data_IF_857266934480
#
_entry.id   IF_857266934480
#
_cell.length_a   1.000
_cell.length_b   1.000
_cell.length_c   1.000
_cell.angle_alpha   90.00
_cell.angle_beta   90.00
_cell.angle_gamma   90.00
#
_symmetry.space_group_name_H-M   'P 1'
#
loop_
_entity.id
_entity.type
_entity.pdbx_description
1 polymer ?
#
# COMPACT_ATOMS: atom_id res chain seq x y z
N UNK A 1 10.14 -28.51 -1.62
CA UNK A 1 9.66 -27.51 -1.59
C UNK A 1 8.49 -26.94 -2.40
N UNK A 2 7.44 -27.20 -2.18
CA UNK A 2 6.32 -26.39 -2.44
C UNK A 2 5.26 -26.68 -1.06
N UNK A 3 4.95 -25.03 -0.64
CA UNK A 3 4.26 -24.35 0.41
C UNK A 3 3.07 -25.04 -0.01
N UNK A 4 2.16 -25.42 0.73
CA UNK A 4 0.76 -25.80 1.01
C UNK A 4 0.00 -25.01 0.87
N UNK A 5 -0.82 -24.58 -0.04
CA UNK A 5 -1.57 -23.32 -0.28
C UNK A 5 -3.15 -23.35 0.59
N UNK A 6 -3.19 -24.85 1.28
CA UNK A 6 -4.34 -25.17 1.73
C UNK A 6 -4.13 -24.67 3.77
N UNK A 7 -3.17 -24.37 4.14
CA UNK A 7 -2.85 -23.97 5.69
C UNK A 7 -3.85 -22.17 5.65
N UNK A 8 -5.04 -22.69 6.48
CA UNK A 8 -5.34 -21.01 6.45
C UNK A 8 -4.58 -20.44 6.91
N UNK A 9 -4.35 -19.25 6.37
CA UNK A 9 -3.78 -17.86 6.67
C UNK A 9 -4.79 -17.47 7.55
N UNK A 10 -4.83 -17.52 8.66
CA UNK A 10 -5.19 -16.43 9.47
C UNK A 10 -5.31 -15.30 9.17
N UNK A 11 -6.36 -14.93 8.00
CA UNK A 11 -6.18 -13.30 7.96
C UNK A 11 -6.12 -12.19 9.33
N UNK A 12 -5.84 -11.66 10.24
CA UNK A 12 -6.15 -10.65 11.03
C UNK A 12 -7.65 -10.02 10.70
N UNK A 13 -8.11 -9.85 11.74
CA UNK A 13 -9.22 -9.37 11.90
C UNK A 13 -9.72 -8.69 10.87
N UNK A 14 -10.70 -8.73 9.81
CA UNK A 14 -11.05 -7.64 8.82
C UNK A 14 -11.09 -6.14 9.10
N UNK A 15 -10.04 -5.96 8.91
CA UNK A 15 -9.90 -3.94 9.18
C UNK A 15 -11.41 -3.08 8.40
N UNK A 16 -11.85 -2.51 9.12
CA UNK A 16 -12.80 -1.43 8.53
C UNK A 16 -12.89 -1.25 7.19
N UNK A 17 -13.56 -1.87 6.35
CA UNK A 17 -13.26 -1.80 4.91
C UNK A 17 -13.11 -0.47 4.65
N UNK A 18 -13.90 0.64 5.37
CA UNK A 18 -14.28 1.92 4.83
C UNK A 18 -12.48 2.62 4.99
N UNK A 19 -11.74 2.06 6.22
CA UNK A 19 -10.19 3.03 6.47
C UNK A 19 -9.61 2.14 5.66
N UNK A 20 -9.46 1.17 4.92
CA UNK A 20 -8.99 0.84 3.89
C UNK A 20 -9.33 1.14 2.70
N UNK A 21 -10.13 1.27 2.32
CA UNK A 21 -10.53 2.08 0.92
C UNK A 21 -10.34 3.85 1.09
N UNK A 22 -10.11 4.32 2.08
CA UNK A 22 -9.39 5.75 2.59
C UNK A 22 -7.62 5.70 2.30
N UNK A 23 -7.00 4.69 2.68
CA UNK A 23 -5.94 4.43 3.00
C UNK A 23 -5.68 4.36 1.64
N UNK A 24 -6.54 3.34 0.71
CA UNK A 24 -5.83 3.08 -0.67
C UNK A 24 -6.37 4.25 -1.69
N UNK A 25 -7.45 5.42 -1.41
CA UNK A 25 -7.62 6.43 -1.87
C UNK A 25 -6.43 7.62 -1.67
N UNK A 26 -5.39 7.19 -1.15
CA UNK A 26 -4.83 8.23 -0.46
C UNK A 26 -3.50 8.01 -1.30
N UNK A 27 -3.44 6.42 -1.06
CA UNK A 27 -2.27 5.69 -2.02
C UNK A 27 -2.17 6.56 -2.94
N UNK A 28 -2.98 6.20 -3.83
CA UNK A 28 -3.43 6.60 -5.66
C UNK A 28 -3.07 8.13 -6.01
N UNK A 29 -3.58 9.11 -4.32
CA UNK A 29 -2.77 10.45 -4.54
C UNK A 29 -1.57 11.09 -4.28
N UNK A 30 -0.75 9.91 -3.73
CA UNK A 30 0.33 9.90 -3.39
C UNK A 30 1.33 9.31 -4.93
N UNK A 31 0.27 8.44 -5.64
CA UNK A 31 1.47 8.04 -6.51
C UNK A 31 1.20 8.89 -7.57
N UNK A 32 -0.08 9.60 -7.65
CA UNK A 32 -0.24 10.89 -8.53
C UNK A 32 1.21 11.81 -8.81
N UNK A 33 1.67 12.05 -7.49
CA UNK A 33 2.85 13.44 -7.21
C UNK A 33 4.31 12.60 -7.32
N UNK A 34 4.33 11.60 -8.52
CA UNK A 34 5.04 10.36 -8.69
C UNK A 34 5.69 11.19 -10.01
N UNK A 35 7.12 11.24 -10.30
CA UNK A 35 7.22 11.77 -12.06
C UNK A 35 6.05 10.86 -12.94
N UNK A 36 5.79 11.40 -14.04
CA UNK A 36 5.14 11.51 -15.09
C UNK A 36 5.78 10.63 -16.09
N UNK A 37 6.90 10.49 -16.16
CA UNK A 37 8.05 9.84 -17.20
C UNK A 37 9.00 9.42 -16.71
N UNK A 38 10.06 8.56 -17.43
CA UNK A 38 10.51 7.53 -16.50
C UNK A 38 9.91 6.43 -17.01
N UNK A 39 10.89 4.90 -17.07
CA UNK A 39 10.43 3.18 -17.08
C UNK A 39 10.15 3.02 -15.65
N UNK A 40 9.72 3.39 -14.50
CA UNK A 40 9.60 3.10 -13.26
C UNK A 40 8.02 3.80 -13.05
N UNK A 41 6.84 3.19 -12.76
CA UNK A 41 5.12 3.54 -12.49
C UNK A 41 5.58 4.10 -11.57
N UNK A 42 4.20 5.06 -11.30
CA UNK A 42 4.11 5.60 -10.32
C UNK A 42 3.07 4.71 -8.90
N UNK A 43 4.13 4.55 -8.02
CA UNK A 43 3.50 4.51 -6.60
C UNK A 43 3.39 5.06 -5.54
N UNK A 44 2.34 4.83 -4.59
CA UNK A 44 2.27 5.57 -3.33
C UNK A 44 2.14 4.48 -2.51
N UNK A 45 2.24 4.60 -1.08
CA UNK A 45 1.87 3.52 0.18
C UNK A 45 1.74 4.26 0.96
N UNK A 46 0.92 4.09 2.06
CA UNK A 46 0.00 4.26 3.31
C UNK A 46 0.30 3.42 4.33
N UNK A 47 1.00 3.63 5.44
CA UNK A 47 1.16 2.31 6.46
C UNK A 47 0.21 2.58 7.80
N UNK A 48 -0.63 1.85 7.96
CA UNK A 48 -1.79 1.91 9.23
C UNK A 48 -1.38 1.11 10.15
N UNK A 49 -1.44 1.68 11.24
CA UNK A 49 -1.61 0.72 13.07
C UNK A 49 -2.29 -0.55 13.00
N UNK A 50 -2.29 -1.03 14.29
CA UNK A 50 -3.13 -1.84 14.31
C UNK A 50 -4.81 -1.39 14.91
N UNK A 51 -4.45 0.42 15.34
CA UNK A 51 -6.14 0.60 15.10
C UNK A 51 -6.36 1.53 14.00
N UNK A 52 -6.16 1.29 12.98
CA UNK A 52 -6.00 1.64 11.25
C UNK A 52 -5.83 3.13 11.02
N UNK A 53 -5.05 3.49 12.42
CA UNK A 53 -4.14 5.46 11.82
C UNK A 53 -3.19 5.08 11.18
N UNK A 54 -3.21 6.48 9.84
CA UNK A 54 -1.84 6.52 9.54
C UNK A 54 -0.47 6.66 10.08
N UNK A 55 0.77 6.04 10.10
CA UNK A 55 1.93 6.06 10.87
C UNK A 55 3.04 6.49 9.42
N UNK A 56 2.83 6.22 8.16
CA UNK A 56 3.74 6.61 7.35
C UNK A 56 3.12 6.48 6.21
N UNK A 57 3.56 7.71 5.24
CA UNK A 57 3.40 7.77 4.06
C UNK A 57 4.45 7.80 3.00
N UNK A 58 4.36 7.75 1.63
CA UNK A 58 5.51 7.81 0.84
C UNK A 58 4.85 7.77 -1.02
N UNK A 59 5.80 7.94 -1.47
CA UNK A 59 5.59 7.78 -3.03
C UNK A 59 6.97 7.52 -3.63
N UNK A 60 7.39 7.07 -5.18
CA UNK A 60 8.27 6.85 -5.71
C UNK A 60 8.91 8.24 -6.32
N UNK A 61 9.87 8.68 -5.81
CA UNK A 61 10.49 10.33 -6.23
C UNK A 61 11.34 10.22 -7.96
N UNK A 62 10.92 8.95 -8.16
CA UNK A 62 12.04 8.67 -9.56
C UNK A 62 13.17 7.56 -9.25
N UNK A 63 13.72 7.34 -10.57
CA UNK A 63 14.83 6.26 -11.02
C UNK A 63 16.07 6.87 -9.45
N UNK A 64 16.71 5.62 -8.64
CA UNK A 64 17.39 5.78 -7.93
C UNK A 64 19.20 6.26 -8.31
N UNK A 65 18.79 6.52 -9.40
CA UNK A 65 20.45 7.80 -10.31
C UNK A 65 20.78 8.65 -9.21
#
# INVERSE_FOLDING_TARGET
MHDDPTAPLTHAPARDASVLERAMRRGLELAAGGPAWGPNPRVGCVILDAAGRVIAEGRHRGAGS
#
